data_IF_815019427270
#
_entry.id   IF_815019427270
#
_cell.length_a   1.000
_cell.length_b   1.000
_cell.length_c   1.000
_cell.angle_alpha   90.00
_cell.angle_beta   90.00
_cell.angle_gamma   90.00
#
_symmetry.space_group_name_H-M   'P 1'
#
loop_
_entity.id
_entity.type
_entity.pdbx_description
1 polymer ?
#
# COMPACT_ATOMS: atom_id res chain seq x y z
N UNK A 1 39.38 -39.28 23.25
CA UNK A 1 38.16 -38.68 22.25
C UNK A 1 37.97 -38.91 21.19
N UNK A 2 37.06 -39.71 20.80
CA UNK A 2 37.20 -39.75 19.14
C UNK A 2 36.98 -38.86 18.18
N UNK A 3 37.40 -38.21 16.95
CA UNK A 3 37.00 -37.02 16.06
C UNK A 3 35.85 -37.43 15.58
N UNK A 4 35.29 -38.66 15.52
CA UNK A 4 34.25 -39.15 14.47
C UNK A 4 32.61 -38.71 15.34
N UNK A 5 32.77 -38.71 16.19
CA UNK A 5 31.23 -38.56 17.10
C UNK A 5 30.46 -37.00 16.97
N UNK A 6 30.97 -36.05 16.34
CA UNK A 6 30.65 -34.70 16.09
C UNK A 6 30.18 -34.78 14.57
N UNK A 7 31.23 -35.53 13.55
CA UNK A 7 30.25 -35.44 12.43
C UNK A 7 29.37 -36.20 12.29
N UNK A 8 29.15 -37.44 12.54
CA UNK A 8 27.93 -38.50 12.77
C UNK A 8 26.91 -37.67 13.26
N UNK A 9 27.17 -36.85 14.08
CA UNK A 9 26.10 -36.30 15.25
C UNK A 9 25.36 -35.11 13.76
N UNK A 10 26.12 -34.31 13.21
CA UNK A 10 25.49 -33.39 11.91
C UNK A 10 25.22 -33.95 10.81
N UNK A 11 25.82 -35.12 10.15
CA UNK A 11 25.66 -35.48 9.11
C UNK A 11 23.65 -35.92 9.51
N UNK A 12 23.77 -37.24 10.68
CA UNK A 12 22.28 -37.86 11.06
C UNK A 12 21.57 -36.39 11.41
N UNK A 13 22.16 -35.16 12.02
CA UNK A 13 20.82 -34.10 12.00
C UNK A 13 20.48 -33.67 10.77
N UNK A 14 21.14 -33.56 9.92
CA UNK A 14 21.05 -32.74 8.46
C UNK A 14 20.10 -33.84 7.59
N UNK A 15 20.26 -35.37 8.00
CA UNK A 15 19.24 -35.99 7.26
C UNK A 15 18.51 -36.64 7.68
N UNK A 16 17.71 -36.35 9.07
CA UNK A 16 16.99 -36.08 9.48
C UNK A 16 15.84 -34.68 9.50
N UNK A 17 16.70 -33.75 9.21
CA UNK A 17 15.65 -32.38 8.55
C UNK A 17 14.75 -32.64 7.27
N UNK A 18 13.72 -32.55 7.79
CA UNK A 18 12.24 -33.09 6.28
C UNK A 18 12.79 -32.11 5.31
N UNK A 19 13.18 -32.47 4.30
CA UNK A 19 13.48 -32.04 2.89
C UNK A 19 12.27 -31.02 2.73
N UNK A 20 12.50 -29.67 2.54
CA UNK A 20 11.20 -28.83 2.14
C UNK A 20 10.26 -29.23 0.96
N UNK A 21 8.96 -29.48 1.24
CA UNK A 21 8.21 -29.77 0.07
C UNK A 21 8.18 -29.30 -1.27
N UNK A 22 8.37 -29.71 -2.26
CA UNK A 22 8.32 -28.95 -3.60
C UNK A 22 7.24 -27.91 -3.60
N UNK A 23 6.15 -28.32 -2.81
CA UNK A 23 5.13 -26.59 -2.77
C UNK A 23 5.66 -25.67 -2.09
N UNK A 24 5.93 -26.14 -0.82
CA UNK A 24 6.65 -25.16 0.16
C UNK A 24 7.82 -24.08 -0.33
N UNK A 25 9.01 -24.58 -1.26
CA UNK A 25 9.65 -24.29 -2.01
C UNK A 25 9.41 -23.32 -3.35
N UNK A 26 8.47 -23.46 -3.79
CA UNK A 26 7.41 -22.49 -4.93
C UNK A 26 6.95 -21.54 -4.16
N UNK A 27 6.16 -21.86 -2.93
CA UNK A 27 5.33 -20.23 -2.29
C UNK A 27 6.16 -19.46 -1.48
N UNK A 28 7.80 -20.33 -1.33
CA UNK A 28 8.52 -19.41 -0.64
C UNK A 28 9.59 -18.45 -1.78
N UNK A 29 9.56 -19.48 -3.03
CA UNK A 29 9.72 -18.23 -4.07
C UNK A 29 9.16 -17.28 -4.65
N UNK A 30 8.25 -17.95 -4.74
CA UNK A 30 6.69 -16.53 -4.99
C UNK A 30 6.95 -15.05 -4.01
N UNK A 31 6.74 -15.55 -2.75
CA UNK A 31 7.21 -14.83 -1.94
C UNK A 31 8.12 -13.64 -2.27
N UNK A 32 9.81 -14.03 -2.18
CA UNK A 32 10.46 -13.77 -2.18
C UNK A 32 10.56 -12.58 -3.68
N UNK A 33 10.25 -12.97 -4.60
CA UNK A 33 9.74 -12.58 -5.55
C UNK A 33 9.03 -11.59 -5.74
N UNK A 34 7.79 -11.39 -5.21
CA UNK A 34 6.62 -10.16 -4.85
C UNK A 34 7.19 -9.62 -3.81
N UNK A 35 8.58 -9.81 -2.96
CA UNK A 35 8.39 -8.88 -1.48
C UNK A 35 9.64 -7.87 -2.71
N UNK A 36 10.84 -8.67 -3.53
CA UNK A 36 11.77 -7.94 -3.58
C UNK A 36 11.45 -6.59 -4.80
N UNK A 37 10.18 -7.36 -5.89
CA UNK A 37 9.29 -6.45 -6.65
C UNK A 37 8.60 -5.49 -5.86
N UNK A 38 8.32 -5.34 -4.64
CA UNK A 38 7.48 -4.58 -4.04
C UNK A 38 8.75 -3.24 -3.23
N UNK A 39 9.88 -4.14 -2.78
CA UNK A 39 11.05 -3.06 -3.04
C UNK A 39 11.47 -2.41 -3.91
N UNK A 40 11.56 -2.96 -5.00
CA UNK A 40 12.14 -1.65 -5.91
C UNK A 40 10.93 -1.14 -6.39
N UNK A 41 10.20 -1.06 -6.12
CA UNK A 41 8.41 -0.47 -6.15
C UNK A 41 8.43 1.10 -5.37
N UNK A 42 9.51 0.68 -3.94
CA UNK A 42 9.37 1.89 -2.57
C UNK A 42 10.64 2.46 -3.60
N UNK A 43 11.54 1.71 -3.84
CA UNK A 43 12.66 2.10 -4.69
C UNK A 43 12.30 3.56 -5.56
N UNK A 44 10.97 3.14 -5.93
CA UNK A 44 10.89 4.47 -7.26
C UNK A 44 10.35 4.92 -6.86
N UNK A 45 8.99 5.29 -5.40
CA UNK A 45 8.85 6.43 -4.88
C UNK A 45 9.64 7.16 -3.72
N UNK A 46 10.43 6.24 -3.29
CA UNK A 46 11.21 7.16 -2.48
C UNK A 46 12.51 8.31 -3.69
N UNK A 47 12.86 8.06 -4.30
CA UNK A 47 13.37 8.73 -5.54
C UNK A 47 12.46 9.38 -5.94
N UNK A 48 11.03 9.54 -6.43
CA UNK A 48 10.22 10.74 -6.45
C UNK A 48 10.10 11.74 -5.76
N UNK A 49 9.71 11.24 -4.60
CA UNK A 49 9.68 12.18 -3.45
C UNK A 49 10.77 13.14 -2.83
N UNK A 50 11.97 11.60 -2.92
CA UNK A 50 13.44 13.17 -3.15
C UNK A 50 13.42 13.91 -3.92
N UNK A 51 13.40 13.68 -5.45
CA UNK A 51 13.06 14.82 -6.42
C UNK A 51 12.30 15.76 -5.98
N UNK A 52 11.10 15.68 -5.67
CA UNK A 52 10.25 16.68 -5.47
C UNK A 52 10.75 17.61 -4.36
N UNK A 53 10.75 17.06 -2.93
CA UNK A 53 11.50 17.55 -2.03
C UNK A 53 12.67 18.13 -2.05
N UNK A 54 13.56 18.15 -3.29
CA UNK A 54 14.87 19.25 -3.65
C UNK A 54 13.96 20.43 -4.01
N UNK A 55 12.89 20.34 -4.14
CA UNK A 55 12.07 21.80 -4.64
C UNK A 55 11.00 22.59 -4.45
N UNK A 56 10.69 21.77 -3.52
CA UNK A 56 9.80 22.41 -2.64
C UNK A 56 10.07 22.43 -0.67
N UNK A 57 11.16 21.55 -0.24
CA UNK A 57 11.45 21.77 0.91
C UNK A 57 12.98 22.98 1.01
N UNK A 58 13.22 23.42 2.34
CA UNK A 58 14.21 24.28 2.08
C UNK A 58 14.64 24.35 3.93
N UNK A 59 15.83 24.78 4.17
CA UNK A 59 16.61 24.66 5.34
C UNK A 59 15.89 25.31 6.41
N UNK A 60 15.12 25.93 6.16
CA UNK A 60 13.72 26.44 7.44
C UNK A 60 12.73 25.95 7.68
N UNK A 61 12.73 24.93 7.14
CA UNK A 61 11.54 23.76 6.74
C UNK A 61 10.46 23.01 8.36
N UNK A 62 9.69 22.96 8.32
CA UNK A 62 9.45 21.70 9.68
C UNK A 62 9.99 20.34 9.54
N UNK A 63 9.68 19.78 10.55
CA UNK A 63 9.72 18.06 10.01
C UNK A 63 8.51 18.03 9.65
N UNK A 64 6.95 18.24 10.05
CA UNK A 64 5.76 18.30 9.67
C UNK A 64 5.90 18.35 7.56
N UNK A 65 6.64 19.42 7.38
CA UNK A 65 6.92 19.49 5.76
C UNK A 65 8.11 18.34 5.33
N UNK A 66 9.00 17.88 5.72
CA UNK A 66 9.42 16.62 5.38
C UNK A 66 8.69 15.54 6.28
N UNK A 67 8.05 15.17 6.75
CA UNK A 67 6.85 14.00 6.68
C UNK A 67 5.73 14.32 5.16
N UNK A 68 5.60 15.38 5.05
CA UNK A 68 3.87 15.54 3.68
C UNK A 68 5.41 15.28 2.30
N UNK A 69 6.63 15.76 2.41
CA UNK A 69 6.79 16.02 1.06
C UNK A 69 7.52 14.10 0.86
N UNK A 70 7.87 13.11 1.97
CA UNK A 70 7.68 12.15 1.50
C UNK A 70 6.57 11.33 2.08
N UNK A 71 5.30 11.68 1.88
CA UNK A 71 4.30 10.80 2.47
C UNK A 71 3.93 9.59 1.77
N UNK A 72 4.43 9.53 0.27
CA UNK A 72 4.04 8.16 -0.01
C UNK A 72 4.93 7.34 0.07
N UNK A 73 6.25 7.51 0.08
CA UNK A 73 7.12 6.50 0.40
C UNK A 73 7.22 6.30 2.30
N UNK A 74 6.63 7.31 3.26
CA UNK A 74 6.42 6.49 4.55
C UNK A 74 5.27 5.72 4.36
N UNK A 75 4.22 6.07 3.84
CA UNK A 75 2.96 5.35 3.48
C UNK A 75 3.22 3.73 2.99
N UNK A 76 4.16 3.54 2.01
CA UNK A 76 4.82 2.54 1.62
C UNK A 76 5.42 1.59 2.88
N UNK A 77 6.04 2.16 3.67
CA UNK A 77 6.78 2.03 4.75
C UNK A 77 6.34 1.41 5.82
N UNK A 78 4.91 2.09 5.93
CA UNK A 78 4.17 1.15 6.85
C UNK A 78 3.41 0.17 6.41
N UNK A 79 3.47 -0.07 5.21
CA UNK A 79 2.67 -1.48 4.82
C UNK A 79 3.57 -2.29 4.76
N UNK A 80 5.05 -2.10 4.42
CA UNK A 80 6.49 -3.26 4.50
C UNK A 80 6.26 -3.55 6.21
N UNK A 81 6.18 -2.31 6.91
CA UNK A 81 6.16 -3.10 8.40
C UNK A 81 5.12 -3.90 8.32
N UNK A 82 3.59 -3.62 8.20
CA UNK A 82 2.59 -4.59 8.68
C UNK A 82 2.76 -5.75 7.79
N UNK A 83 3.30 -6.12 6.26
CA UNK A 83 3.52 -7.35 6.07
C UNK A 83 4.54 -8.15 6.79
N UNK A 84 6.19 -7.31 7.40
CA UNK A 84 6.98 -8.05 7.90
C UNK A 84 6.44 -8.39 9.61
N UNK A 85 5.38 -7.97 9.86
CA UNK A 85 4.64 -8.08 11.25
C UNK A 85 3.97 -9.40 11.12
N UNK A 86 3.17 -9.48 9.80
CA UNK A 86 2.35 -10.28 9.86
C UNK A 86 2.99 -12.23 9.18
N UNK A 87 4.37 -11.55 8.30
CA UNK A 87 5.19 -12.89 7.77
C UNK A 87 5.47 -13.48 9.52
N UNK A 88 6.28 -12.64 10.46
CA UNK A 88 6.27 -12.50 11.43
C UNK A 88 5.82 -13.72 12.47
N UNK A 89 4.42 -13.18 12.71
CA UNK A 89 3.63 -13.79 13.35
C UNK A 89 3.16 -15.11 12.87
N UNK A 90 2.96 -15.17 10.95
CA UNK A 90 2.53 -16.36 10.73
C UNK A 90 3.20 -17.56 10.22
N UNK A 91 4.62 -17.04 10.07
CA UNK A 91 5.55 -18.31 9.88
C UNK A 91 6.42 -18.18 10.07
N UNK A 92 7.81 -17.17 11.03
CA UNK A 92 8.51 -16.78 11.52
C UNK A 92 8.79 -17.64 13.22
N UNK A 93 7.44 -16.88 13.53
CA UNK A 93 7.43 -17.00 14.87
C UNK A 93 7.12 -17.98 15.55
N UNK A 94 7.73 -19.27 16.49
CA UNK A 94 6.80 -20.10 17.05
C UNK A 94 6.60 -19.30 18.90
N UNK A 95 5.53 -20.00 19.36
CA UNK A 95 4.91 -19.40 20.74
C UNK A 95 6.05 -19.30 21.42
N UNK A 96 6.75 -19.76 21.38
CA UNK A 96 8.07 -20.01 22.61
C UNK A 96 8.93 -18.38 22.52
N UNK A 97 8.71 -17.82 21.45
CA UNK A 97 9.87 -16.94 21.09
C UNK A 97 8.83 -15.38 21.34
N UNK A 98 7.40 -15.80 21.85
CA UNK A 98 6.17 -14.63 21.56
C UNK A 98 6.62 -13.57 23.01
N UNK A 99 7.85 -13.65 23.69
CA UNK A 99 7.62 -12.67 25.04
C UNK A 99 6.62 -11.34 24.96
N UNK A 100 6.67 -11.13 26.25
CA UNK A 100 5.65 -9.81 26.40
C UNK A 100 6.71 -8.76 25.45
N UNK A 101 7.29 -8.40 26.11
CA UNK A 101 8.48 -7.13 24.75
C UNK A 101 8.53 -7.32 23.42
N UNK A 102 8.42 -8.36 22.79
CA UNK A 102 7.83 -8.56 21.28
C UNK A 102 6.67 -8.26 21.08
N UNK A 103 5.41 -9.07 21.81
CA UNK A 103 4.00 -8.61 21.61
C UNK A 103 3.68 -7.20 22.08
N UNK A 104 4.31 -6.45 22.56
CA UNK A 104 4.16 -4.95 22.94
C UNK A 104 4.67 -4.05 21.93
N UNK A 105 6.07 -4.88 21.35
CA UNK A 105 6.95 -3.76 20.50
C UNK A 105 5.97 -3.84 19.23
N UNK A 106 5.39 -5.15 18.44
CA UNK A 106 4.27 -5.71 16.93
C UNK A 106 3.04 -4.61 17.49
N UNK A 107 2.58 -4.75 18.39
CA UNK A 107 1.31 -3.68 19.07
C UNK A 107 1.55 -2.22 18.45
N UNK A 108 2.68 -1.34 19.16
CA UNK A 108 3.34 -0.23 19.18
C UNK A 108 3.14 -0.20 17.35
N UNK A 109 4.13 -0.97 16.47
CA UNK A 109 4.64 -0.58 15.09
C UNK A 109 3.31 -0.81 14.37
N UNK A 110 2.20 -1.58 15.06
CA UNK A 110 1.06 -2.07 14.35
C UNK A 110 -0.02 -0.66 14.19
N UNK A 111 0.22 0.02 15.64
CA UNK A 111 -1.12 1.30 15.74
C UNK A 111 -0.20 2.57 15.03
N UNK A 112 1.60 2.22 15.14
CA UNK A 112 1.87 3.49 14.52
C UNK A 112 1.54 3.31 12.79
N UNK A 113 1.62 1.90 12.39
CA UNK A 113 0.81 2.02 10.70
C UNK A 113 -0.01 2.51 10.55
N UNK A 114 -0.98 1.91 11.33
CA UNK A 114 -2.36 2.23 11.03
C UNK A 114 -2.73 3.86 11.18
N UNK A 115 -1.58 5.03 12.42
CA UNK A 115 -2.12 6.46 12.31
C UNK A 115 -1.34 7.06 10.91
N UNK A 116 -0.02 6.26 9.44
CA UNK A 116 0.40 6.49 8.74
C UNK A 116 -0.55 6.29 8.11
N UNK A 117 -1.51 5.28 8.03
CA UNK A 117 -2.56 4.58 6.52
C UNK A 117 -3.76 5.55 6.63
N UNK A 118 -4.06 5.76 8.17
CA UNK A 118 -5.16 6.72 8.45
C UNK A 118 -4.81 8.33 8.09
N UNK A 119 -3.84 8.68 8.25
CA UNK A 119 -3.31 10.01 7.16
C UNK A 119 -3.68 10.54 6.34
N UNK A 120 -2.88 9.12 5.56
CA UNK A 120 -3.41 8.84 3.82
C UNK A 120 -5.08 8.82 3.98
N UNK A 121 -5.33 8.52 4.00
CA UNK A 121 -6.85 8.47 3.79
C UNK A 121 -7.59 9.86 4.20
N UNK A 122 -7.41 10.35 5.06
CA UNK A 122 -7.45 11.50 5.57
C UNK A 122 -7.09 12.56 4.38
N UNK A 123 -6.21 12.65 4.12
CA UNK A 123 -5.48 13.27 2.68
C UNK A 123 -6.03 13.48 1.68
N UNK A 124 -6.55 11.88 1.09
CA UNK A 124 -7.59 11.93 0.39
C UNK A 124 -8.68 12.48 0.14
N UNK A 125 -9.66 12.01 1.48
CA UNK A 125 -10.76 12.98 1.52
C UNK A 125 -10.46 14.30 1.61
N UNK A 126 -9.69 14.76 1.94
CA UNK A 126 -9.27 15.97 2.40
C UNK A 126 -9.49 17.03 0.74
N UNK A 127 -8.19 16.56 -0.12
CA UNK A 127 -8.23 16.81 -1.70
C UNK A 127 -9.20 16.50 -2.21
N UNK A 128 -10.32 15.57 -2.04
CA UNK A 128 -11.81 15.12 -2.81
C UNK A 128 -12.23 16.92 -2.07
N UNK A 129 -12.72 17.06 -1.10
CA UNK A 129 -13.71 18.26 -0.76
C UNK A 129 -13.01 19.92 -1.14
N UNK A 130 -11.40 19.68 -0.98
CA UNK A 130 -10.93 21.18 -1.94
C UNK A 130 -11.29 21.02 -3.58
N UNK A 131 -11.46 20.13 -3.76
CA UNK A 131 -12.15 20.08 -4.99
C UNK A 131 -13.40 20.13 -5.10
N UNK A 132 -14.35 20.29 -3.90
CA UNK A 132 -15.59 20.86 -4.26
C UNK A 132 -15.92 22.13 -3.73
N UNK A 133 -15.36 23.00 -3.30
CA UNK A 133 -15.21 23.97 -3.08
C UNK A 133 -13.82 25.33 -3.91
N UNK A 134 -13.56 24.22 -4.98
CA UNK A 134 -12.96 25.03 -5.76
C UNK A 134 -13.47 26.55 -6.32
N UNK A 135 -12.93 27.69 -6.28
CA UNK A 135 -13.90 29.04 -6.80
C UNK A 135 -13.36 28.88 -8.26
N UNK A 136 -14.47 29.72 -8.96
CA UNK A 136 -14.17 29.98 -10.17
C UNK A 136 -12.78 31.21 -10.42
N UNK A 137 -11.94 30.55 -11.40
CA UNK A 137 -11.11 31.57 -11.75
C UNK A 137 -10.82 32.78 -11.99
N UNK A 138 -11.12 33.78 -11.26
CA UNK A 138 -12.04 35.24 -12.31
C UNK A 138 -10.99 35.49 -12.72
N UNK A 139 -11.31 36.49 -14.28
CA UNK A 139 -10.56 37.39 -15.01
C UNK A 139 -9.82 36.42 -15.83
N UNK A 140 -10.08 34.97 -15.64
CA UNK A 140 -9.24 34.15 -16.36
C UNK A 140 -10.20 33.43 -18.18
N UNK A 141 -9.86 33.56 -18.96
CA UNK A 141 -10.71 33.13 -20.32
C UNK A 141 -9.85 32.21 -20.59
N UNK A 142 -8.77 32.34 -21.24
CA UNK A 142 -7.97 30.34 -21.54
C UNK A 142 -7.33 30.86 -20.34
N UNK A 143 -6.52 29.31 -20.49
CA UNK A 143 -4.67 29.48 -19.88
C UNK A 143 -4.03 30.12 -20.37
N UNK A 144 -3.92 30.28 -21.61
CA UNK A 144 -2.80 31.75 -22.18
C UNK A 144 -2.69 32.78 -21.11
N UNK A 145 -3.73 33.48 -20.56
CA UNK A 145 -3.33 33.97 -19.76
C UNK A 145 -3.00 34.21 -18.59
N UNK A 146 -2.33 32.73 -18.40
CA UNK A 146 -1.70 32.55 -17.08
C UNK A 146 0.06 32.31 -17.55
N UNK A 147 0.18 32.66 -18.95
CA UNK A 147 1.25 32.63 -19.38
C UNK A 147 2.83 32.97 -18.54
N UNK A 148 3.68 32.99 -18.21
CA UNK A 148 4.69 33.66 -16.79
C UNK A 148 3.88 34.16 -15.57
N UNK A 149 3.28 33.49 -14.98
CA UNK A 149 2.76 33.66 -13.86
C UNK A 149 2.61 32.56 -13.01
N UNK A 150 3.70 31.34 -13.29
CA UNK A 150 3.98 30.20 -12.81
C UNK A 150 2.73 29.14 -12.16
N UNK A 151 1.61 29.38 -13.10
CA UNK A 151 0.44 28.34 -12.72
C UNK A 151 1.10 27.32 -13.59
N UNK A 152 0.32 26.03 -13.16
CA UNK A 152 0.19 25.11 -13.37
C UNK A 152 -1.28 24.54 -14.04
N UNK A 153 -1.80 24.05 -15.20
CA UNK A 153 -2.77 23.21 -15.15
C UNK A 153 -2.90 21.58 -15.19
N UNK A 154 -3.55 20.89 -14.69
CA UNK A 154 -3.85 19.87 -14.30
C UNK A 154 -4.93 19.11 -14.57
N UNK A 155 -4.60 17.42 -15.00
CA UNK A 155 -5.16 17.20 -15.93
C UNK A 155 -4.83 15.79 -15.20
N UNK A 156 -6.11 14.70 -15.20
CA UNK A 156 -5.34 13.28 -14.84
C UNK A 156 -4.44 13.20 -14.11
N UNK A 157 -4.42 13.96 -12.74
CA UNK A 157 -3.13 13.95 -12.06
C UNK A 157 -2.01 14.45 -12.27
N UNK A 158 -1.77 14.70 -13.71
CA UNK A 158 -0.82 15.18 -14.50
C UNK A 158 -0.60 16.79 -14.22
N UNK A 159 -0.08 17.25 -14.04
CA UNK A 159 0.71 18.92 -13.52
C UNK A 159 1.46 19.05 -14.62
N UNK A 160 1.26 20.57 -14.80
CA UNK A 160 1.87 20.87 -16.43
C UNK A 160 1.80 22.25 -16.33
N UNK A 161 3.30 22.66 -16.23
CA UNK A 161 3.54 24.32 -16.13
C UNK A 161 2.73 24.92 -17.69
N UNK A 162 2.41 25.93 -17.19
CA UNK A 162 1.18 27.07 -18.73
C UNK A 162 2.35 27.70 -18.99
N UNK A 163 2.55 27.68 -20.40
CA UNK A 163 3.51 28.16 -21.50
C UNK A 163 2.90 28.70 -22.48
N UNK A 164 3.96 29.57 -23.22
CA UNK A 164 3.41 30.00 -24.67
C UNK A 164 3.12 28.96 -25.81
N UNK A 165 3.27 27.32 -25.53
CA UNK A 165 3.70 26.65 -25.99
C UNK A 165 2.79 25.60 -25.92
N UNK A 166 2.36 25.33 -25.00
CA UNK A 166 1.36 24.14 -24.78
C UNK A 166 0.03 25.36 -24.42
N UNK A 167 -0.26 26.15 -23.88
CA UNK A 167 -1.60 26.96 -23.19
C UNK A 167 -2.56 26.56 -24.21
N UNK A 168 -2.97 27.28 -25.63
CA UNK A 168 -3.63 26.97 -26.30
C UNK A 168 -4.42 25.34 -26.46
N UNK A 169 -3.62 24.31 -25.83
CA UNK A 169 -3.66 23.08 -26.37
C UNK A 169 -4.56 22.47 -24.86
N UNK A 170 -4.50 22.88 -23.68
CA UNK A 170 -4.20 22.66 -22.18
C UNK A 170 -5.69 22.16 -22.19
N UNK A 171 -6.61 23.29 -22.85
CA UNK A 171 -8.45 23.55 -22.70
C UNK A 171 -8.57 24.09 -23.92
N UNK A 172 -10.11 23.90 -24.10
CA UNK A 172 -10.38 24.40 -24.67
C UNK A 172 -11.83 25.67 -23.98
N UNK A 173 -11.77 25.54 -23.03
CA UNK A 173 -12.66 26.06 -21.71
C UNK A 173 -12.12 27.56 -21.82
N UNK A 174 -13.60 28.16 -21.33
CA UNK A 174 -13.75 29.63 -21.05
C UNK A 174 -13.43 30.03 -19.17
N UNK A 175 -13.71 29.02 -18.43
CA UNK A 175 -14.04 28.37 -17.30
C UNK A 175 -12.96 28.10 -16.62
N UNK A 176 -11.96 28.27 -15.37
CA UNK A 176 -11.33 27.90 -15.23
C UNK A 176 -11.50 27.63 -13.45
N UNK A 177 -10.86 26.84 -12.97
CA UNK A 177 -11.02 26.34 -11.16
C UNK A 177 -9.98 26.26 -10.75
N UNK A 178 -10.02 27.65 -9.28
CA UNK A 178 -8.51 27.50 -8.78
C UNK A 178 -8.36 26.19 -7.94
N UNK A 179 -7.22 25.30 -7.45
CA UNK A 179 -7.11 24.17 -6.95
C UNK A 179 -6.59 24.63 -5.02
N UNK A 180 -7.41 25.41 -4.35
CA UNK A 180 -6.63 25.06 -2.81
C UNK A 180 -5.86 26.75 -3.30
N UNK A 181 -4.89 26.75 -2.57
CA UNK A 181 -4.37 28.49 -2.21
C UNK A 181 -3.11 28.35 -3.67
N UNK A 182 -2.73 27.11 -3.78
CA UNK A 182 -1.86 26.71 -4.78
C UNK A 182 -1.90 27.73 -6.21
N UNK A 183 -1.12 28.06 -7.15
CA UNK A 183 -1.14 28.44 -8.27
C UNK A 183 -1.19 27.41 -8.97
N UNK A 184 -2.71 26.42 -8.93
CA UNK A 184 -2.86 25.33 -9.68
C UNK A 184 -4.65 25.61 -10.23
N UNK A 185 -4.61 25.37 -11.62
CA UNK A 185 -5.78 25.59 -11.99
C UNK A 185 -6.44 24.23 -13.41
N UNK A 186 -8.00 23.87 -13.53
CA UNK A 186 -8.23 23.23 -14.15
C UNK A 186 -9.52 23.41 -14.59
N UNK A 187 -10.11 23.01 -15.88
CA UNK A 187 -11.29 23.55 -16.04
C UNK A 187 -12.28 22.27 -15.47
N UNK A 188 -13.57 22.30 -15.81
CA UNK A 188 -15.05 21.81 -15.32
C UNK A 188 -14.92 20.26 -15.75
N UNK A 189 -14.33 20.10 -16.75
CA UNK A 189 -13.81 18.47 -17.16
C UNK A 189 -12.35 17.89 -16.39
N UNK A 190 -11.72 19.15 -15.77
CA UNK A 190 -10.83 18.31 -15.07
C UNK A 190 -11.19 18.20 -13.59
N UNK A 191 -11.74 19.29 -12.70
CA UNK A 191 -12.74 18.94 -11.51
C UNK A 191 -13.81 17.98 -11.77
N UNK A 192 -14.51 17.39 -12.57
CA UNK A 192 -15.29 16.25 -12.68
C UNK A 192 -14.36 14.65 -12.17
N UNK A 193 -12.99 14.93 -13.41
CA UNK A 193 -12.16 13.92 -13.68
C UNK A 193 -11.48 13.71 -12.31
N UNK A 194 -10.89 14.77 -11.77
CA UNK A 194 -9.89 14.44 -10.43
C UNK A 194 -10.94 14.05 -9.20
N UNK A 195 -12.18 14.25 -9.30
CA UNK A 195 -13.01 14.09 -8.30
C UNK A 195 -13.12 12.19 -7.99
N UNK A 196 -13.64 12.01 -9.52
CA UNK A 196 -13.81 10.66 -9.71
C UNK A 196 -12.34 9.61 -8.86
N UNK A 197 -10.89 10.22 -9.73
CA UNK A 197 -9.77 10.11 -9.06
C UNK A 197 -9.68 10.02 -7.40
N UNK A 198 -10.10 10.71 -7.18
CA UNK A 198 -10.09 10.81 -5.55
C UNK A 198 -10.59 10.40 -5.07
N UNK A 199 -11.91 9.87 -5.44
CA UNK A 199 -12.57 8.86 -4.82
C UNK A 199 -12.01 7.58 -5.31
N UNK A 200 -11.74 6.80 -5.90
CA UNK A 200 -11.58 5.70 -6.24
C UNK A 200 -9.77 5.53 -5.38
N UNK A 201 -9.59 6.49 -4.88
CA UNK A 201 -8.00 6.79 -3.74
C UNK A 201 -8.62 6.18 -2.43
N UNK A 202 -9.65 7.19 -2.48
CA UNK A 202 -10.42 6.84 -0.93
C UNK A 202 -11.10 5.77 -0.87
N UNK A 203 -11.55 5.36 -1.43
CA UNK A 203 -12.16 3.67 -1.74
C UNK A 203 -11.14 2.83 -1.70
N UNK A 204 -10.04 2.71 -2.40
CA UNK A 204 -8.63 1.59 -2.51
C UNK A 204 -8.14 1.76 -1.37
N UNK A 205 -7.83 2.86 -0.53
CA UNK A 205 -7.15 2.74 0.82
C UNK A 205 -8.08 2.23 1.80
N UNK A 206 -9.44 2.23 1.46
CA UNK A 206 -10.08 1.51 2.73
C UNK A 206 -10.25 0.33 2.64
N UNK A 207 -10.31 0.05 1.32
CA UNK A 207 -10.34 -1.37 1.25
C UNK A 207 -9.13 -2.12 1.33
N UNK A 208 -8.02 -1.49 2.05
CA UNK A 208 -6.89 -1.92 1.71
C UNK A 208 -6.76 -2.29 3.28
N UNK A 209 -6.92 -1.34 4.06
CA UNK A 209 -7.46 -1.23 5.84
C UNK A 209 -8.39 -2.22 6.19
N UNK A 210 -9.49 -2.21 5.27
CA UNK A 210 -10.49 -3.73 5.79
C UNK A 210 -9.55 -5.31 5.00
N UNK A 211 -9.03 -5.23 4.09
CA UNK A 211 -8.18 -6.56 3.83
C UNK A 211 -6.98 -6.78 4.84
N UNK A 212 -6.19 -5.53 5.98
CA UNK A 212 -5.12 -5.76 6.78
C UNK A 212 -6.44 -6.49 8.14
N UNK A 213 -7.41 -5.25 8.36
CA UNK A 213 -8.46 -5.48 9.64
C UNK A 213 -8.72 -7.13 9.37
N UNK A 214 -8.93 -7.64 8.51
CA UNK A 214 -9.95 -9.14 8.02
C UNK A 214 -8.60 -10.35 8.63
N UNK A 215 -7.25 -10.06 7.99
CA UNK A 215 -5.99 -10.42 8.22
C UNK A 215 -5.89 -11.00 9.73
N UNK A 216 -5.78 -9.64 10.50
CA UNK A 216 -5.20 -9.49 11.83
C UNK A 216 -6.51 -10.27 12.68
N UNK A 217 -8.14 -10.08 12.25
CA UNK A 217 -8.59 -11.25 12.93
C UNK A 217 -9.37 -12.09 12.94
N UNK A 218 -8.70 -12.45 11.73
CA UNK A 218 -8.10 -14.43 11.45
C UNK A 218 -6.99 -14.79 12.36
N UNK A 219 -6.08 -14.15 12.08
CA UNK A 219 -4.82 -14.29 13.25
C UNK A 219 -5.05 -14.53 14.50
N UNK A 220 -6.34 -13.46 14.82
CA UNK A 220 -6.29 -13.43 16.32
C UNK A 220 -7.28 -15.19 16.97
N UNK A 221 -7.97 -15.12 15.61
CA UNK A 221 -8.71 -16.39 16.15
C UNK A 221 -8.23 -17.92 16.22
N UNK A 222 -7.55 -18.04 14.79
CA UNK A 222 -6.61 -19.07 14.75
C UNK A 222 -5.67 -19.15 16.18
N UNK A 223 -5.14 -17.90 16.84
CA UNK A 223 -4.39 -17.99 17.98
C UNK A 223 -5.13 -18.73 19.48
N UNK A 224 -6.88 -18.86 19.21
CA UNK A 224 -7.43 -19.13 20.23
C UNK A 224 -7.65 -20.97 19.78
N UNK A 225 -7.38 -21.19 18.65
CA UNK A 225 -7.38 -22.85 18.20
C UNK A 225 -8.26 -22.97 17.28
N UNK A 226 -9.07 -21.93 16.80
CA UNK A 226 -10.15 -21.97 16.12
C UNK A 226 -9.75 -21.52 14.70
N UNK A 227 -10.17 -22.59 13.95
CA UNK A 227 -9.77 -22.79 12.33
C UNK A 227 -10.66 -23.31 11.62
N UNK A 228 -12.20 -23.20 12.22
CA UNK A 228 -13.40 -23.65 11.12
C UNK A 228 -14.28 -23.03 11.81
N UNK A 229 -15.43 -22.77 10.69
CA UNK A 229 -16.65 -22.46 11.18
C UNK A 229 -17.00 -21.08 9.95
N UNK A 230 -18.43 -20.46 10.50
CA UNK A 230 -19.09 -19.46 9.64
C UNK A 230 -18.42 -17.53 9.44
N UNK A 231 -17.81 -17.49 10.86
CA UNK A 231 -16.67 -16.46 10.95
C UNK A 231 -15.56 -16.72 9.50
N UNK A 232 -14.90 -17.70 9.55
CA UNK A 232 -13.54 -18.17 9.11
C UNK A 232 -14.02 -18.00 7.45
N UNK A 233 -15.50 -19.02 7.38
CA UNK A 233 -15.56 -19.23 5.85
C UNK A 233 -16.35 -17.55 5.11
N UNK A 234 -16.83 -16.74 5.79
CA UNK A 234 -17.66 -15.16 5.71
C UNK A 234 -16.27 -14.18 5.50
N UNK A 235 -14.89 -14.29 6.46
CA UNK A 235 -13.98 -13.53 6.18
C UNK A 235 -13.10 -14.17 4.99
N UNK A 236 -13.09 -15.27 4.34
CA UNK A 236 -12.54 -15.39 3.00
C UNK A 236 -13.44 -15.36 1.93
N UNK A 237 -14.49 -15.24 1.71
CA UNK A 237 -15.64 -14.24 1.00
C UNK A 237 -15.57 -13.00 0.42
N UNK A 238 -15.30 -12.50 1.98
CA UNK A 238 -15.23 -10.83 1.96
C UNK A 238 -14.20 -10.32 1.48
N UNK A 239 -12.98 -10.95 1.96
CA UNK A 239 -11.74 -10.94 1.36
C UNK A 239 -11.55 -11.10 -0.14
N UNK A 240 -12.15 -12.54 -1.07
CA UNK A 240 -12.36 -12.36 -2.11
C UNK A 240 -12.89 -11.69 -2.75
N UNK A 241 -14.07 -10.71 -2.14
CA UNK A 241 -14.88 -9.63 -2.47
C UNK A 241 -13.84 -7.73 -3.21
N UNK A 242 -13.12 -7.95 -1.54
CA UNK A 242 -12.29 -6.86 -1.41
C UNK A 242 -10.78 -7.02 -2.43
N UNK A 243 -10.49 -8.17 -2.85
CA UNK A 243 -9.63 -8.06 -3.92
C UNK A 243 -9.93 -8.26 -5.34
N UNK A 244 -11.08 -8.34 -5.14
CA UNK A 244 -12.10 -8.26 -6.82
C UNK A 244 -11.99 -6.41 -7.01
N UNK A 245 -12.85 -5.65 -5.90
CA UNK A 245 -12.81 -4.78 -5.92
C UNK A 245 -11.37 -4.14 -6.58
N UNK A 246 -10.01 -4.37 -5.71
CA UNK A 246 -8.47 -3.93 -5.84
C UNK A 246 -8.07 -4.58 -7.37
N UNK A 247 -8.82 -5.29 -8.02
CA UNK A 247 -8.60 -5.46 -9.48
C UNK A 247 -9.22 -4.45 -10.18
N UNK A 248 -9.95 -4.58 -9.96
CA UNK A 248 -10.91 -3.25 -10.78
C UNK A 248 -10.29 -1.87 -10.77
N UNK A 249 -9.72 -2.02 -9.70
CA UNK A 249 -8.84 -0.04 -9.35
C UNK A 249 -7.88 -0.15 -9.70
N UNK A 250 -6.63 -1.31 -9.86
CA UNK A 250 -5.61 -1.58 -10.75
C UNK A 250 -6.33 -1.39 -12.29
N UNK A 251 -7.24 -2.02 -12.65
CA UNK A 251 -7.51 -1.90 -14.61
C UNK A 251 -7.73 -0.66 -14.61
N UNK A 252 -8.47 0.49 -13.54
CA UNK A 252 -8.65 1.50 -13.79
C UNK A 252 -7.87 2.34 -14.07
N UNK A 253 -6.45 2.64 -12.72
CA UNK A 253 -5.43 2.52 -13.37
C UNK A 253 -4.58 2.50 -14.49
N UNK A 254 -4.38 1.25 -15.18
CA UNK A 254 -4.15 0.97 -15.85
C UNK A 254 -4.78 1.87 -17.22
N UNK A 255 -5.86 1.72 -17.33
CA UNK A 255 -6.82 2.16 -18.47
C UNK A 255 -6.65 3.69 -18.50
N UNK A 256 -6.17 4.57 -17.09
CA UNK A 256 -6.10 6.21 -17.79
C UNK A 256 -4.83 6.53 -17.59
N UNK A 257 -3.83 5.26 -17.97
CA UNK A 257 -2.49 5.44 -17.45
C UNK A 257 -1.53 5.59 -16.87
N UNK A 258 -1.93 5.12 -15.49
CA UNK A 258 -1.07 5.36 -14.24
C UNK A 258 -0.31 4.17 -14.29
N UNK A 259 0.73 3.40 -14.68
CA UNK A 259 0.76 2.04 -14.95
C UNK A 259 1.74 1.80 -13.74
N UNK A 260 2.49 2.56 -13.20
CA UNK A 260 2.77 2.20 -11.81
C UNK A 260 1.96 1.86 -10.62
N UNK A 261 0.47 2.58 -10.13
CA UNK A 261 -0.07 2.51 -9.81
C UNK A 261 -0.89 0.78 -10.04
N UNK A 262 -1.07 0.84 -11.27
CA UNK A 262 -1.76 -0.38 -11.34
C UNK A 262 -0.64 -1.76 -11.28
N UNK A 263 0.31 -1.60 -11.35
CA UNK A 263 1.53 -2.32 -11.19
C UNK A 263 1.74 -2.84 -9.10
N UNK A 264 1.85 -1.62 -9.02
CA UNK A 264 2.18 -1.68 -7.15
C UNK A 264 0.65 -2.28 -6.58
N UNK A 265 -0.03 -2.24 -6.91
CA UNK A 265 -1.66 -2.52 -6.63
C UNK A 265 -1.64 -4.19 -6.82
N UNK A 266 -1.14 -4.89 -8.08
CA UNK A 266 -1.45 -6.09 -8.01
C UNK A 266 -0.33 -6.64 -7.33
N UNK A 267 1.52 -5.73 -6.87
CA UNK A 267 2.25 -6.67 -6.29
C UNK A 267 1.80 -6.15 -4.57
N UNK A 268 0.77 -5.49 -4.17
CA UNK A 268 0.32 -5.28 -3.30
C UNK A 268 -0.73 -7.04 -2.77
N UNK A 269 -1.35 -7.06 -3.75
CA UNK A 269 -2.56 -8.35 -3.25
C UNK A 269 -1.47 -9.39 -3.83
N UNK A 270 -0.68 -9.62 -4.52
CA UNK A 270 0.58 -10.80 -4.45
C UNK A 270 1.14 -11.04 -2.46
N UNK A 271 1.29 -9.53 -2.09
CA UNK A 271 2.02 -9.53 -0.76
C UNK A 271 1.38 -10.21 0.24
N UNK A 272 -0.34 -9.12 -0.05
CA UNK A 272 -0.93 -9.91 1.60
C UNK A 272 -1.82 -11.60 0.68
N UNK A 273 -2.07 -11.80 -0.46
CA UNK A 273 -1.62 -13.12 -1.05
C UNK A 273 -0.98 -14.28 -0.22
N UNK A 274 0.32 -13.98 -0.61
CA UNK A 274 1.39 -14.64 0.37
C UNK A 274 0.83 -14.84 1.72
N UNK A 275 0.38 -13.84 2.51
CA UNK A 275 0.39 -14.06 3.89
C UNK A 275 -1.17 -14.79 4.33
N UNK A 276 -2.11 -14.60 3.30
CA UNK A 276 -3.10 -15.45 3.55
C UNK A 276 -2.47 -17.26 3.23
N UNK A 277 -1.83 -17.71 2.37
CA UNK A 277 -1.17 -18.98 2.38
C UNK A 277 -0.64 -19.50 3.78
N UNK A 278 0.16 -18.47 4.63
CA UNK A 278 0.09 -19.24 5.54
C UNK A 278 -0.97 -19.39 6.79
N UNK A 279 -1.51 -18.36 6.21
CA UNK A 279 -2.87 -18.75 7.21
C UNK A 279 -3.58 -20.05 6.82
N UNK A 280 -3.56 -20.10 5.93
CA UNK A 280 -4.23 -21.35 5.40
C UNK A 280 -3.94 -22.70 5.92
N UNK A 281 -2.35 -22.88 5.97
CA UNK A 281 -1.24 -23.60 5.99
C UNK A 281 -1.28 -24.10 7.84
N UNK A 282 -1.47 -22.73 8.44
CA UNK A 282 -1.32 -22.86 10.16
C UNK A 282 -2.99 -23.08 10.31
N UNK A 283 -4.09 -22.99 9.75
CA UNK A 283 -5.06 -23.88 9.65
C UNK A 283 -5.39 -24.94 9.44
N UNK A 284 -4.55 -25.97 8.70
CA UNK A 284 -4.71 -27.08 8.03
C UNK A 284 -3.53 -27.73 9.42
N UNK A 285 -2.82 -27.31 10.25
CA UNK A 285 -2.50 -27.94 11.43
C UNK A 285 -3.44 -27.96 12.39
N UNK A 286 -3.92 -26.76 12.70
CA UNK A 286 -4.55 -26.91 13.48
C UNK A 286 -5.89 -27.73 13.68
N UNK A 287 -6.20 -28.11 12.38
CA UNK A 287 -7.04 -29.25 11.92
C UNK A 287 -6.62 -30.49 12.57
N UNK A 288 -5.57 -31.13 11.96
CA UNK A 288 -4.64 -32.64 11.88
C UNK A 288 -4.74 -31.93 13.77
N UNK A 289 -4.06 -31.72 14.55
CA UNK A 289 -4.39 -31.56 15.72
C UNK A 289 -5.03 -31.83 16.46
N UNK A 290 -6.60 -31.34 16.49
CA UNK A 290 -7.64 -31.10 16.35
C UNK A 290 -8.18 -33.35 16.17
N UNK A 291 -7.82 -33.47 14.97
CA UNK A 291 -8.37 -34.82 14.73
C UNK A 291 -7.03 -36.06 15.23
N UNK A 292 -5.81 -35.64 15.78
CA UNK A 292 -5.43 -36.32 16.35
C UNK A 292 -5.46 -36.36 18.09
N UNK A 293 -6.30 -35.71 18.48
CA UNK A 293 -6.82 -35.76 19.93
C UNK A 293 -8.03 -36.35 20.30
#
# INVERSE_FOLDING_TARGET
MRPGTLEQAIENALESTPQPDRSDVVKQTIKWVVYSLLLVNWGYYIFDDWRVAQHTISASDTLADYFNAYATSLDELAWFIMLFLFEAETYWLSDDQLNRFVQRSFIVLRVTCYLFLANTVYAYVFNYFELTSSPLAGGISSACDLVGQSFSFVRNLAYTAIDANNCNALSSATAFYQIGPNAVITDAAGIAELKILYAIDIEDAIVWLMVILIIELVVQIQDRGISEGPLITGSNYLTLALYAILVCNALYWLWKGHYVYGWDELLWIGGFTAIEMNLSEWREELNDEAAAA
#
